data_IF_736908584441
#
_entry.id   IF_736908584441
#
_cell.length_a   1.000
_cell.length_b   1.000
_cell.length_c   1.000
_cell.angle_alpha   90.00
_cell.angle_beta   90.00
_cell.angle_gamma   90.00
#
_symmetry.space_group_name_H-M   'P 1'
#
loop_
_entity.id
_entity.type
_entity.pdbx_description
1 polymer ?
#
# COMPACT_ATOMS: atom_id res chain seq x y z
N UNK A 1 -9.30 -66.87 14.14
CA UNK A 1 -8.54 -65.37 13.79
C UNK A 1 -9.26 -64.81 13.49
N UNK A 2 -8.88 -63.32 14.52
CA UNK A 2 -9.21 -61.88 15.12
C UNK A 2 -8.62 -60.78 14.25
N UNK A 3 -8.65 -60.69 13.04
CA UNK A 3 -7.93 -59.13 12.70
C UNK A 3 -8.56 -58.11 13.25
N UNK A 4 -7.70 -57.87 13.98
CA UNK A 4 -7.38 -56.51 14.79
C UNK A 4 -7.37 -54.76 13.80
N UNK A 5 -8.39 -54.55 13.40
CA UNK A 5 -8.12 -53.42 12.73
C UNK A 5 -7.41 -52.36 14.03
N UNK A 6 -6.00 -52.26 13.56
CA UNK A 6 -5.15 -50.69 14.10
C UNK A 6 -5.51 -49.83 13.06
N UNK A 7 -6.75 -49.17 13.18
CA UNK A 7 -7.03 -47.83 12.74
C UNK A 7 -6.10 -46.90 13.90
N UNK A 8 -5.65 -45.49 13.22
CA UNK A 8 -4.48 -44.43 12.57
C UNK A 8 -4.55 -43.49 14.10
N UNK A 9 -3.72 -43.37 14.64
CA UNK A 9 -3.37 -42.79 15.69
C UNK A 9 -3.66 -41.48 15.05
N UNK A 10 -5.03 -40.75 15.84
CA UNK A 10 -5.16 -38.80 15.55
C UNK A 10 -3.53 -38.41 15.55
N UNK A 11 -3.78 -37.87 14.21
CA UNK A 11 -2.33 -36.86 13.49
C UNK A 11 -3.24 -35.73 14.65
N UNK A 12 -2.33 -35.18 16.28
CA UNK A 12 -2.76 -34.03 16.98
C UNK A 12 -1.89 -32.90 16.17
N UNK A 13 -2.84 -31.94 15.30
CA UNK A 13 -1.74 -30.96 15.15
C UNK A 13 -0.70 -30.21 15.39
N UNK A 14 0.82 -31.01 14.71
CA UNK A 14 1.76 -29.92 15.48
C UNK A 14 1.45 -28.39 15.83
N UNK A 15 2.81 -28.35 16.88
CA UNK A 15 2.63 -26.86 17.51
C UNK A 15 2.51 -25.44 16.26
N UNK A 16 1.89 -25.32 15.94
CA UNK A 16 1.35 -24.17 14.95
C UNK A 16 2.65 -23.39 15.26
N UNK A 17 3.40 -23.11 14.50
CA UNK A 17 5.07 -22.34 14.59
C UNK A 17 4.44 -20.76 14.13
N UNK A 18 3.73 -20.42 14.75
CA UNK A 18 3.56 -19.13 14.91
C UNK A 18 4.62 -17.95 15.38
N UNK A 19 5.50 -17.29 14.17
CA UNK A 19 6.44 -16.57 14.56
C UNK A 19 5.98 -15.08 15.59
N UNK A 20 6.57 -15.29 16.98
CA UNK A 20 5.84 -14.96 17.79
C UNK A 20 6.75 -12.94 17.85
N UNK A 21 6.21 -12.25 17.39
CA UNK A 21 7.02 -10.48 17.43
C UNK A 21 7.08 -10.47 19.28
N UNK A 22 8.13 -10.54 19.36
CA UNK A 22 8.62 -9.42 20.55
C UNK A 22 8.01 -8.86 21.36
N UNK A 23 8.08 -8.70 22.52
CA UNK A 23 7.34 -7.23 23.47
C UNK A 23 7.96 -6.39 23.25
N UNK A 24 9.67 -5.59 23.01
CA UNK A 24 10.16 -4.40 22.45
C UNK A 24 9.88 -4.30 20.98
N UNK A 25 9.43 -5.32 19.95
CA UNK A 25 9.39 -5.09 18.57
C UNK A 25 8.00 -4.37 18.69
N UNK A 26 7.28 -4.70 19.05
CA UNK A 26 5.94 -4.62 19.23
C UNK A 26 5.78 -3.21 19.90
N UNK A 27 5.95 -2.64 21.30
CA UNK A 27 6.39 -1.78 21.75
C UNK A 27 6.98 -0.23 21.01
N UNK A 28 8.12 -0.72 20.43
CA UNK A 28 8.42 0.01 19.32
C UNK A 28 7.74 0.38 18.14
N UNK A 29 6.91 -0.67 17.64
CA UNK A 29 5.76 -0.53 16.02
C UNK A 29 4.77 0.75 16.33
N UNK A 30 4.41 -0.22 18.11
CA UNK A 30 3.39 0.86 18.84
C UNK A 30 3.78 2.75 18.69
N UNK A 31 5.31 2.61 19.40
CA UNK A 31 5.67 4.09 19.21
C UNK A 31 5.94 4.46 18.10
N UNK A 32 6.60 4.21 17.38
CA UNK A 32 6.46 5.19 16.10
C UNK A 32 5.30 5.11 15.17
N UNK A 33 4.41 4.77 15.87
CA UNK A 33 2.43 4.90 15.06
C UNK A 33 1.82 5.75 15.57
N UNK A 34 2.62 6.14 16.92
CA UNK A 34 1.85 6.92 17.52
C UNK A 34 3.05 8.87 17.49
N UNK A 35 3.74 9.01 16.42
CA UNK A 35 3.98 10.05 15.57
C UNK A 35 3.64 10.77 15.10
N UNK A 36 3.62 12.41 15.49
CA UNK A 36 3.07 13.45 14.83
C UNK A 36 3.61 13.44 13.37
N UNK A 37 1.96 12.77 12.11
CA UNK A 37 2.44 13.05 10.86
C UNK A 37 2.50 11.80 10.11
N UNK A 38 2.71 10.62 11.28
CA UNK A 38 3.29 9.17 10.75
C UNK A 38 1.76 8.37 10.25
N UNK A 39 1.78 7.97 9.06
CA UNK A 39 0.89 6.74 9.32
C UNK A 39 1.29 5.68 9.39
N UNK A 40 -0.39 5.03 10.17
CA UNK A 40 -0.38 3.66 10.82
C UNK A 40 0.47 2.52 9.39
N UNK A 41 -0.41 2.29 8.18
CA UNK A 41 0.19 1.84 7.09
C UNK A 41 1.49 2.18 6.61
N UNK A 42 1.87 3.16 6.82
CA UNK A 42 3.19 3.62 6.53
C UNK A 42 4.29 2.83 7.14
N UNK A 43 3.97 2.39 8.47
CA UNK A 43 4.80 1.73 9.83
C UNK A 43 4.42 0.22 9.20
N UNK A 44 3.58 -0.02 9.21
CA UNK A 44 3.42 -1.72 8.85
C UNK A 44 4.22 -1.81 7.67
N UNK A 45 3.91 -0.99 6.52
CA UNK A 45 4.57 -1.36 5.53
C UNK A 45 6.30 -1.60 5.95
N UNK A 46 6.75 -0.54 6.61
CA UNK A 46 8.54 -0.57 7.08
C UNK A 46 8.65 -1.81 7.69
N UNK A 47 7.95 -1.99 8.57
CA UNK A 47 8.03 -3.14 9.39
C UNK A 47 7.70 -4.52 8.59
N UNK A 48 6.98 -4.58 7.54
CA UNK A 48 6.68 -5.85 7.01
C UNK A 48 5.83 -6.42 7.96
N UNK A 49 4.59 -6.25 8.45
CA UNK A 49 3.34 -6.18 9.31
C UNK A 49 2.18 -5.78 8.20
N UNK A 50 1.15 -6.66 8.39
CA UNK A 50 -0.18 -6.27 7.71
C UNK A 50 -0.61 -5.17 9.26
N UNK A 51 -1.35 -4.15 8.42
CA UNK A 51 -1.17 -2.69 9.25
C UNK A 51 -2.52 -2.85 10.36
N UNK A 52 -3.29 -4.29 10.45
CA UNK A 52 -4.41 -4.80 11.34
C UNK A 52 -3.56 -5.20 12.55
N UNK A 53 -2.04 -5.65 12.52
CA UNK A 53 -1.85 -6.35 13.76
C UNK A 53 -1.50 -4.82 14.54
N UNK A 54 -0.77 -3.93 13.77
CA UNK A 54 -0.52 -2.51 14.58
C UNK A 54 -1.37 -1.66 14.69
N UNK A 55 -2.65 -1.78 14.12
CA UNK A 55 -3.88 -1.47 15.00
C UNK A 55 -4.30 -2.10 15.94
N UNK A 56 -4.34 -3.38 16.22
CA UNK A 56 -4.48 -3.87 17.09
C UNK A 56 -3.32 -3.91 18.13
N UNK A 57 -2.20 -3.40 18.11
CA UNK A 57 -1.34 -3.65 19.30
C UNK A 57 -1.58 -2.27 19.83
N UNK A 58 -2.24 -1.20 18.63
CA UNK A 58 -2.15 0.21 19.62
C UNK A 58 -3.22 -0.28 20.51
N UNK A 59 -4.39 -0.56 20.33
CA UNK A 59 -5.50 -1.38 21.04
C UNK A 59 -5.01 -1.51 22.58
N UNK A 60 -3.58 -2.92 22.28
CA UNK A 60 -2.96 -3.21 23.42
C UNK A 60 -2.36 -2.68 24.29
N UNK A 61 -1.82 -1.86 23.79
CA UNK A 61 -1.03 -0.68 24.39
C UNK A 61 -2.01 0.20 25.12
N UNK A 62 -2.98 1.06 24.84
CA UNK A 62 -4.18 1.42 25.77
C UNK A 62 -4.56 0.94 26.67
N UNK A 63 -4.77 -1.02 26.60
CA UNK A 63 -5.10 -1.61 27.61
C UNK A 63 -4.27 -1.53 28.48
N UNK A 64 -2.96 -1.53 27.63
CA UNK A 64 -1.92 -1.64 29.29
C UNK A 64 -1.68 -3.24 29.02
N UNK A 65 -1.62 -3.75 27.95
CA UNK A 65 -1.09 -5.50 27.66
C UNK A 65 0.20 -5.21 27.34
N UNK A 66 1.04 -3.97 26.25
CA UNK A 66 1.55 -3.99 25.92
C UNK A 66 2.30 -2.39 25.98
N UNK A 67 3.77 -3.02 26.84
CA UNK A 67 4.38 -1.59 28.16
C UNK A 67 5.20 -1.06 26.66
N UNK A 68 4.69 0.44 26.85
CA UNK A 68 5.18 1.73 25.55
C UNK A 68 6.31 2.33 26.51
N UNK A 69 6.03 2.29 27.54
CA UNK A 69 6.67 3.95 28.25
C UNK A 69 8.05 3.18 28.34
N UNK A 70 9.16 4.22 28.14
CA UNK A 70 10.89 4.11 28.25
C UNK A 70 11.25 3.20 26.98
N UNK A 71 10.55 3.37 25.99
CA UNK A 71 10.92 2.85 24.50
C UNK A 71 11.28 3.93 23.64
N UNK A 72 12.62 4.67 23.42
CA UNK A 72 13.52 5.59 22.42
C UNK A 72 13.04 4.99 21.32
N UNK A 73 12.29 6.16 20.59
CA UNK A 73 12.10 5.89 18.84
C UNK A 73 12.55 7.34 18.26
N UNK A 74 13.59 7.12 17.46
CA UNK A 74 14.51 8.14 16.50
C UNK A 74 13.42 8.97 15.84
N UNK A 75 14.07 10.15 16.07
CA UNK A 75 12.63 11.32 15.41
C UNK A 75 12.89 11.03 13.88
N UNK A 76 14.96 10.80 13.35
CA UNK A 76 15.18 10.93 12.07
C UNK A 76 14.16 9.45 11.56
N UNK A 77 14.17 8.68 12.00
CA UNK A 77 12.97 7.21 11.04
C UNK A 77 11.79 8.07 10.97
N UNK A 78 10.78 8.96 11.85
CA UNK A 78 9.54 9.14 11.99
C UNK A 78 9.51 10.22 10.38
N UNK A 79 10.95 11.52 10.07
CA UNK A 79 11.14 11.98 9.54
C UNK A 79 11.13 11.70 8.05
N UNK A 80 11.82 10.67 7.76
CA UNK A 80 12.03 9.30 6.63
C UNK A 80 11.12 8.96 6.21
N UNK A 81 9.97 8.31 7.43
CA UNK A 81 8.62 8.01 6.86
C UNK A 81 7.69 8.99 6.67
N UNK A 82 7.94 10.16 6.96
CA UNK A 82 6.77 11.11 6.69
C UNK A 82 7.23 11.86 5.18
N UNK A 83 8.52 11.66 4.56
CA UNK A 83 9.17 12.28 3.38
C UNK A 83 8.75 11.28 2.54
N UNK A 84 9.31 10.16 2.59
CA UNK A 84 8.60 8.61 1.37
C UNK A 84 7.34 8.31 1.43
N UNK A 85 6.11 9.01 2.23
CA UNK A 85 5.27 9.35 2.00
C UNK A 85 4.56 10.39 0.84
N UNK A 86 5.43 11.79 1.35
CA UNK A 86 5.17 12.49 0.67
C UNK A 86 5.75 12.56 -0.74
N UNK A 87 7.09 11.76 -1.30
CA UNK A 87 7.29 11.36 -2.08
C UNK A 87 6.59 10.38 -3.34
N UNK A 88 6.32 9.09 -2.41
CA UNK A 88 4.98 7.91 -3.10
C UNK A 88 3.47 9.36 -3.49
N UNK A 89 3.37 9.85 -2.45
CA UNK A 89 2.16 10.54 -3.07
C UNK A 89 2.53 11.55 -4.56
N UNK A 90 3.41 12.19 -4.26
CA UNK A 90 3.84 13.36 -5.72
C UNK A 90 3.96 12.37 -6.66
N UNK A 91 4.56 11.15 -6.19
CA UNK A 91 4.89 10.21 -7.13
C UNK A 91 3.32 9.67 -8.47
N UNK A 92 2.55 9.24 -7.37
CA UNK A 92 1.27 8.90 -7.86
C UNK A 92 0.91 9.74 -8.41
N UNK A 93 0.27 10.72 -8.40
CA UNK A 93 -0.26 12.02 -8.75
C UNK A 93 0.22 11.81 -10.26
N UNK A 94 2.01 12.73 -10.21
CA UNK A 94 2.45 12.73 -11.42
C UNK A 94 2.13 11.81 -12.41
N UNK A 95 2.34 10.02 -12.55
CA UNK A 95 1.93 9.12 -12.82
C UNK A 95 0.46 9.39 -13.59
N UNK A 96 -0.23 9.28 -13.06
CA UNK A 96 -2.13 10.22 -13.33
C UNK A 96 -1.95 11.19 -14.49
N UNK A 97 -1.68 12.10 -13.81
CA UNK A 97 -0.85 13.58 -15.19
C UNK A 97 -0.20 13.26 -15.85
N UNK A 98 0.56 12.36 -16.34
CA UNK A 98 1.10 11.51 -17.31
C UNK A 98 0.67 11.11 -18.33
N UNK A 99 -0.15 10.21 -17.26
CA UNK A 99 -1.02 9.24 -18.45
C UNK A 99 -2.14 9.46 -18.80
N UNK A 100 -3.03 10.92 -18.04
CA UNK A 100 -3.84 11.39 -18.67
C UNK A 100 -2.97 12.38 -20.28
N UNK A 101 -2.09 13.47 -19.74
CA UNK A 101 -1.53 13.55 -21.25
C UNK A 101 -0.88 12.96 -21.98
N UNK A 102 -0.63 11.35 -21.85
CA UNK A 102 -0.87 10.18 -22.89
C UNK A 102 -1.90 10.13 -24.09
N UNK A 103 -2.48 10.25 -23.01
CA UNK A 103 -4.12 9.95 -23.84
C UNK A 103 -4.88 11.29 -24.44
N UNK A 104 -4.62 12.44 -24.12
CA UNK A 104 -4.35 13.45 -24.93
C UNK A 104 -4.39 13.76 -26.10
N UNK A 105 -2.70 13.90 -26.27
CA UNK A 105 -2.17 13.19 -27.10
C UNK A 105 -2.39 12.28 -28.22
N UNK A 106 -2.95 11.49 -27.62
CA UNK A 106 -2.98 10.40 -28.38
C UNK A 106 -4.47 10.67 -29.21
N UNK A 107 -5.20 11.17 -28.68
CA UNK A 107 -6.75 11.68 -29.09
C UNK A 107 -6.89 12.80 -30.11
N UNK A 108 -5.84 13.92 -29.67
CA UNK A 108 -5.52 14.57 -30.78
C UNK A 108 -4.51 14.22 -32.47
N UNK A 109 -3.82 13.42 -31.55
CA UNK A 109 -2.81 13.01 -33.05
C UNK A 109 -3.81 12.18 -33.99
N UNK A 110 -4.82 11.37 -33.41
CA UNK A 110 -5.56 10.48 -34.46
C UNK A 110 -6.57 11.72 -34.96
N UNK A 111 -6.81 12.63 -34.57
CA UNK A 111 -8.05 13.41 -35.27
C UNK A 111 -7.37 14.53 -36.68
N UNK A 112 -6.14 14.74 -36.41
CA UNK A 112 -5.54 15.44 -37.41
C UNK A 112 -5.41 14.80 -38.69
N UNK A 113 -5.56 13.57 -39.01
CA UNK A 113 -5.73 12.94 -40.16
C UNK A 113 -7.09 12.85 -41.83
N UNK A 114 -8.19 13.67 -40.80
CA UNK A 114 -9.72 13.88 -41.08
C UNK A 114 -9.92 15.67 -41.37
N UNK A 115 -8.62 16.07 -42.04
CA UNK A 115 -8.94 17.47 -42.87
C UNK A 115 -9.56 17.29 -44.23
N UNK A 116 -11.12 17.86 -43.97
CA UNK A 116 -11.52 17.64 -45.36
C UNK A 116 -11.47 18.57 -45.78
N UNK A 117 -10.72 18.61 -47.48
CA UNK A 117 -10.61 19.54 -48.46
C UNK A 117 -11.34 20.26 -48.51
N UNK A 118 -11.65 21.38 -47.77
CA UNK A 118 -12.81 22.58 -47.81
C UNK A 118 -12.37 23.38 -49.80
N UNK A 119 -13.61 23.01 -50.13
CA UNK A 119 -14.49 23.33 -51.31
C UNK A 119 -13.46 24.54 -51.88
N UNK A 120 -13.14 24.68 -53.50
CA UNK A 120 -13.07 25.41 -54.15
C UNK A 120 -14.28 25.78 -55.05
N UNK A 121 -15.07 27.07 -55.30
CA UNK A 121 -15.85 26.70 -55.85
C UNK A 121 -15.60 27.81 -57.65
N UNK A 122 -15.79 26.82 -58.39
CA UNK A 122 -15.94 26.93 -59.89
C UNK A 122 -17.10 27.34 -60.38
N UNK A 123 -17.17 28.87 -60.65
CA UNK A 123 -18.33 29.15 -61.43
C UNK A 123 -17.79 28.30 -62.99
N UNK A 124 -18.45 27.94 -63.56
CA UNK A 124 -19.30 28.29 -65.12
C UNK A 124 -20.42 27.71 -65.15
N UNK A 125 -20.93 29.21 -66.40
CA UNK A 125 -22.20 28.88 -66.77
C UNK A 125 -22.34 27.62 -67.80
N UNK A 126 -23.66 26.85 -67.96
CA UNK A 126 -24.05 26.22 -69.19
C UNK A 126 -24.95 26.93 -70.25
N UNK A 127 -25.14 26.47 -71.17
CA UNK A 127 -25.06 25.81 -72.15
C UNK A 127 -24.94 26.64 -73.38
#
# INVERSE_FOLDING_TARGET
MNYHFRSPHHAEPGPRTTYRYTHEFKATAVRLSQLSGVAVQDVAASLYIHPFMLSRWRKQAREGVIMTKGVAVDKAVAAELKELRRVKKAYEQLKIEHDLLKKAIAFTSARKVTSSPSSNSSKSSTP
#
